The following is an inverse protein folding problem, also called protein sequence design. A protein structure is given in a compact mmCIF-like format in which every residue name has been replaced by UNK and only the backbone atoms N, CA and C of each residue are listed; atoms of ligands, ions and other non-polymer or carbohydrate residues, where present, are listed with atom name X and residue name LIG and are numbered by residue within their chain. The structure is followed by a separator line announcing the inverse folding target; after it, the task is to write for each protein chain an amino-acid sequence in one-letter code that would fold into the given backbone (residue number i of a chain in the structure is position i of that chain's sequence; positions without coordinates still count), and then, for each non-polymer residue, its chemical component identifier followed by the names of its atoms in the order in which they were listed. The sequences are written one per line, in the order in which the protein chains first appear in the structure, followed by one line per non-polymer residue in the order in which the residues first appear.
data_IF_360840808283
#
_entry.id   IF_360840808283
#
_cell.length_a   1.000
_cell.length_b   1.000
_cell.length_c   1.000
_cell.angle_alpha   90.00
_cell.angle_beta   90.00
_cell.angle_gamma   90.00
#
_symmetry.space_group_name_H-M   'P 1'
#
loop_
_entity.id
_entity.type
_entity.pdbx_description
1 polymer ?
#
# COMPACT_ATOMS: atom_id res chain seq x y z
N UNK A 1 -10.59 -1.97 8.88
CA UNK A 1 -9.70 -1.44 7.23
C UNK A 1 -9.67 -0.18 7.35
N UNK A 2 -7.86 -0.20 7.15
CA UNK A 2 -7.04 0.90 6.93
C UNK A 2 -7.00 0.99 4.99
N UNK A 3 -7.68 2.29 4.52
CA UNK A 3 -7.57 2.11 3.01
C UNK A 3 -6.25 3.23 3.24
N UNK A 4 -5.28 3.39 2.54
CA UNK A 4 -4.46 3.86 1.67
C UNK A 4 -4.01 3.79 0.42
N UNK A 5 -4.57 5.19 -0.42
CA UNK A 5 -3.90 4.68 -1.80
C UNK A 5 -2.67 4.99 -2.44
N UNK A 6 -1.91 5.33 -1.42
CA UNK A 6 -0.04 5.13 -1.62
C UNK A 6 0.39 6.03 -0.23
N UNK A 7 1.76 5.11 -0.70
CA UNK A 7 2.56 5.32 0.81
C UNK A 7 3.99 6.28 0.39
N UNK A 8 4.24 7.43 0.42
CA UNK A 8 4.98 8.35 -0.24
C UNK A 8 6.57 8.42 0.34
N UNK A 9 6.25 8.54 1.83
CA UNK A 9 7.50 8.60 2.61
C UNK A 9 7.52 7.93 3.92
N UNK A 10 8.54 7.41 4.12
CA UNK A 10 8.93 6.42 5.17
C UNK A 10 9.90 7.29 6.17
N UNK A 11 9.63 7.59 7.24
CA UNK A 11 10.49 8.08 8.17
C UNK A 11 10.77 7.46 9.58
N UNK A 12 12.17 7.07 9.69
CA UNK A 12 12.14 6.51 11.01
C UNK A 12 13.18 7.50 11.98
N UNK A 13 12.33 7.53 13.04
CA UNK A 13 13.17 8.64 13.99
C UNK A 13 12.42 8.21 15.49
N UNK A 14 13.58 8.33 16.33
CA UNK A 14 13.15 7.87 17.53
C UNK A 14 12.45 7.01 18.26
N UNK A 15 12.92 5.47 17.59
CA UNK A 15 12.44 4.14 17.65
C UNK A 15 10.51 4.54 16.78
N UNK A 16 10.29 5.59 16.18
CA UNK A 16 9.18 5.36 15.61
C UNK A 16 8.89 5.47 14.00
N UNK A 17 8.47 4.65 13.16
CA UNK A 17 8.22 4.73 11.49
C UNK A 17 6.72 5.21 11.06
N UNK A 18 7.52 6.79 10.72
CA UNK A 18 5.92 7.84 9.79
C UNK A 18 5.77 7.20 8.77
N UNK A 19 4.95 6.51 8.10
CA UNK A 19 4.32 6.50 6.83
C UNK A 19 3.58 7.85 6.68
N UNK A 20 3.84 8.64 5.24
CA UNK A 20 2.97 9.78 4.92
C UNK A 20 2.06 9.00 4.16
N UNK A 21 0.55 9.23 3.85
CA UNK A 21 -0.06 8.38 3.12
C UNK A 21 -0.93 9.58 1.87
N UNK A 22 -0.65 9.45 1.09
CA UNK A 22 -0.97 10.13 -0.04
C UNK A 22 -2.44 9.49 -0.98
N UNK A 23 -2.94 10.58 -1.50
CA UNK A 23 -4.40 10.29 -2.93
C UNK A 23 -4.24 11.09 -3.94
N UNK A 24 -4.78 10.40 -4.89
CA UNK A 24 -4.59 10.92 -6.00
C UNK A 24 -5.82 12.42 -5.92
N UNK A 25 -5.10 13.09 -6.42
CA UNK A 25 -6.62 14.36 -6.46
C UNK A 25 -7.23 14.09 -8.07
N UNK A 26 -8.24 15.08 -7.76
CA UNK A 26 -8.74 15.22 -9.30
C UNK A 26 -8.07 15.44 -10.43
N UNK A 27 -6.78 16.45 -10.39
CA UNK A 27 -6.23 16.77 -11.28
C UNK A 27 -4.85 16.14 -11.37
N UNK A 28 -4.51 14.41 -11.02
CA UNK A 28 -3.10 13.58 -10.86
C UNK A 28 -2.47 14.42 -10.19
N UNK A 29 -2.80 15.16 -9.05
CA UNK A 29 -1.76 15.72 -8.01
C UNK A 29 -1.75 14.82 -6.54
N UNK A 30 -0.52 14.04 -5.90
CA UNK A 30 -0.53 13.73 -5.13
C UNK A 30 -0.76 14.39 -3.90
N UNK A 31 -1.79 14.28 -3.51
CA UNK A 31 -2.30 14.99 -1.77
C UNK A 31 -2.15 14.31 -0.76
N UNK A 32 -1.58 14.41 0.28
CA UNK A 32 -0.63 14.02 1.67
C UNK A 32 -2.27 14.06 2.03
N UNK A 33 -3.20 12.56 2.24
CA UNK A 33 -4.53 12.19 3.23
C UNK A 33 -4.02 11.86 4.72
N UNK A 34 -2.81 11.65 5.09
CA UNK A 34 -2.46 11.69 6.58
C UNK A 34 -1.10 11.30 6.72
N UNK A 35 -1.24 9.92 8.12
CA UNK A 35 -0.02 9.39 8.44
C UNK A 35 -0.18 8.53 9.32
N UNK A 36 0.42 7.29 9.02
CA UNK A 36 0.33 6.11 10.23
C UNK A 36 1.69 5.95 10.88
N UNK A 37 1.92 6.15 11.96
CA UNK A 37 2.85 5.72 13.30
C UNK A 37 3.05 4.27 13.64
N UNK A 38 4.27 3.87 13.32
CA UNK A 38 4.26 1.85 13.79
C UNK A 38 5.43 2.02 14.53
N UNK A 39 5.60 1.73 15.43
CA UNK A 39 7.08 1.25 16.56
C UNK A 39 8.17 0.90 15.54
N UNK A 40 9.03 1.01 15.63
CA UNK A 40 10.35 0.52 14.75
C UNK A 40 10.35 -1.44 14.56
N UNK A 41 9.98 -1.78 15.86
CA UNK A 41 10.50 -3.18 16.21
C UNK A 41 9.58 -3.60 15.10
N UNK A 42 8.25 -3.45 15.09
CA UNK A 42 7.02 -4.04 13.88
C UNK A 42 7.10 -3.65 12.51
N UNK A 43 8.11 -3.01 12.18
CA UNK A 43 7.94 -2.14 10.61
C UNK A 43 8.71 -2.96 10.21
N UNK A 44 9.89 -3.68 10.19
CA UNK A 44 9.64 -5.47 8.68
C UNK A 44 8.65 -6.43 8.91
N UNK A 45 8.02 -6.55 9.93
CA UNK A 45 6.63 -7.60 9.83
C UNK A 45 5.77 -6.78 9.10
N UNK A 46 5.60 -5.33 9.11
CA UNK A 46 4.30 -4.66 8.81
C UNK A 46 4.78 -5.01 6.87
N UNK A 47 6.15 -4.48 6.76
CA UNK A 47 6.58 -4.29 5.24
C UNK A 47 6.35 -5.81 4.08
N UNK A 48 6.50 -6.99 5.03
CA UNK A 48 6.03 -8.07 4.31
C UNK A 48 5.01 -8.63 4.48
N UNK A 49 3.94 -8.38 5.32
CA UNK A 49 3.05 -8.33 4.92
C UNK A 49 2.25 -6.98 4.03
N UNK A 50 2.58 -6.03 3.72
CA UNK A 50 1.98 -5.47 2.66
C UNK A 50 2.47 -6.23 1.33
N UNK A 51 3.98 -6.50 1.40
CA UNK A 51 4.48 -7.33 -0.09
C UNK A 51 3.28 -8.47 -0.12
N UNK A 52 3.05 -9.39 0.66
CA UNK A 52 2.50 -10.75 0.33
C UNK A 52 1.08 -10.28 0.18
N UNK A 53 0.34 -8.96 0.77
CA UNK A 53 -0.87 -8.41 0.06
C UNK A 53 -0.91 -8.17 -1.01
N UNK A 54 0.26 -7.49 -1.68
CA UNK A 54 0.44 -7.07 -2.92
C UNK A 54 0.83 -8.09 -3.88
N UNK A 55 1.58 -9.03 -3.70
CA UNK A 55 1.47 -10.64 -4.09
C UNK A 55 0.24 -10.82 -4.86
N UNK A 56 -0.69 -11.37 -3.44
CA UNK A 56 -1.68 -12.01 -3.54
C UNK A 56 -3.21 -11.25 -4.70
N UNK A 57 -2.85 -10.03 -4.45
CA UNK A 57 -3.66 -9.01 -5.34
C UNK A 57 -3.21 -8.84 -7.20
N UNK A 58 -2.13 -9.23 -6.92
CA UNK A 58 -1.21 -9.22 -8.79
C UNK A 58 -1.86 -10.68 -9.02
N UNK A 59 -1.75 -11.40 -8.23
CA UNK A 59 -2.87 -13.10 -8.59
C UNK A 59 -3.73 -12.86 -8.84
N UNK A 60 -4.65 -12.28 -8.47
CA UNK A 60 -5.92 -12.26 -8.12
C UNK A 60 -6.38 -11.65 -9.44
N UNK A 61 -5.58 -10.65 -9.94
CA UNK A 61 -5.96 -9.62 -10.85
C UNK A 61 -5.49 -10.81 -11.96
N UNK A 62 -4.96 -11.47 -12.06
CA UNK A 62 -3.90 -12.22 -13.75
C UNK A 62 -5.37 -13.21 -13.86
N UNK A 63 -5.67 -13.79 -12.59
CA UNK A 63 -6.70 -15.11 -12.59
C UNK A 63 -8.20 -14.40 -12.88
N UNK A 64 -8.49 -13.25 -13.14
CA UNK A 64 -9.71 -12.28 -13.59
C UNK A 64 -9.60 -12.09 -14.61
N UNK A 65 -8.05 -12.02 -15.34
CA UNK A 65 -7.98 -11.75 -16.71
C UNK A 65 -7.68 -12.97 -17.17
N UNK A 66 -7.44 -14.30 -17.20
CA UNK A 66 -7.53 -15.21 -17.99
C UNK A 66 -9.13 -15.75 -17.76
N UNK A 67 -10.28 -15.60 -17.13
CA UNK A 67 -11.21 -16.15 -17.11
C UNK A 67 -11.86 -14.94 -18.38
N UNK A 68 -11.73 -13.94 -18.63
CA UNK A 68 -12.16 -13.24 -19.10
C UNK A 68 -11.84 -13.30 -20.89
N UNK A 69 -10.38 -13.82 -20.86
CA UNK A 69 -10.36 -14.56 -22.29
C UNK A 69 -10.78 -15.97 -23.03
N UNK A 70 -11.58 -16.76 -21.77
CA UNK A 70 -11.75 -17.97 -22.24
C UNK A 70 -13.54 -18.07 -22.40
N UNK A 71 -13.67 -16.40 -22.18
CA UNK A 71 -15.92 -16.24 -22.51
C UNK A 71 -15.88 -16.04 -24.02
N UNK A 72 -15.06 -15.93 -25.09
CA UNK A 72 -15.41 -15.38 -26.39
C UNK A 72 -14.91 -16.69 -27.32
#
# INVERSE_FOLDING_TARGET
MLFVEGIRNVNLSNGVVRFNTVATGPSGEEIETGHIAVPASVYLQLLEQLNEAGEQLQEAQSHFHDDSDATH
#
